data_IF_235420732232
#
_entry.id   IF_235420732232
#
_cell.length_a   1.000
_cell.length_b   1.000
_cell.length_c   1.000
_cell.angle_alpha   90.00
_cell.angle_beta   90.00
_cell.angle_gamma   90.00
#
_symmetry.space_group_name_H-M   'P 1'
#
loop_
_entity.id
_entity.type
_entity.pdbx_description
1 polymer ?
#
# COMPACT_ATOMS: atom_id res chain seq x y z
N UNK A 1 14.13 -9.07 -14.28
CA UNK A 1 13.11 -9.03 -13.30
C UNK A 1 12.52 -7.63 -13.92
N UNK A 2 11.44 -6.67 -14.17
CA UNK A 2 10.97 -5.75 -14.08
C UNK A 2 10.25 -5.19 -12.94
N UNK A 3 11.00 -4.15 -12.13
CA UNK A 3 10.35 -3.45 -10.96
C UNK A 3 10.36 -2.38 -11.73
N UNK A 4 9.42 -2.06 -10.94
CA UNK A 4 8.52 0.00 -11.00
C UNK A 4 8.76 0.05 -9.54
N UNK A 5 9.76 1.20 -9.60
CA UNK A 5 10.10 2.22 -8.67
C UNK A 5 9.75 3.13 -9.02
N UNK A 6 8.98 3.88 -7.24
CA UNK A 6 9.02 5.35 -7.65
C UNK A 6 9.67 6.40 -8.04
N UNK A 7 9.22 7.24 -8.90
CA UNK A 7 10.15 8.75 -9.62
C UNK A 7 10.85 9.41 -8.22
N UNK A 8 9.88 9.63 -7.38
CA UNK A 8 10.02 10.76 -6.06
C UNK A 8 10.90 10.18 -5.13
N UNK A 9 10.71 9.18 -4.90
CA UNK A 9 11.31 8.60 -3.41
C UNK A 9 12.46 7.42 -3.49
N UNK A 10 12.09 6.79 -5.12
CA UNK A 10 13.33 5.69 -5.12
C UNK A 10 13.06 4.14 -4.61
N UNK A 11 11.67 4.51 -4.07
CA UNK A 11 10.99 3.22 -3.75
C UNK A 11 10.43 1.95 -4.23
N UNK A 12 10.97 0.71 -4.40
CA UNK A 12 9.98 -0.18 -4.91
C UNK A 12 8.82 -0.72 -4.86
N UNK A 13 7.80 -0.38 -5.94
CA UNK A 13 6.12 0.27 -5.23
C UNK A 13 5.45 -1.62 -5.95
N UNK A 14 6.12 -1.90 -7.12
CA UNK A 14 5.70 -2.96 -7.77
C UNK A 14 6.75 -3.53 -8.87
N UNK A 15 6.21 -5.27 -9.34
CA UNK A 15 6.88 -5.81 -9.90
C UNK A 15 6.05 -6.14 -10.91
N UNK A 16 6.68 -6.44 -12.29
CA UNK A 16 6.30 -7.71 -13.50
C UNK A 16 5.25 -8.71 -13.21
N UNK A 17 5.35 -9.21 -12.16
CA UNK A 17 4.77 -10.35 -11.34
C UNK A 17 3.41 -10.30 -11.05
N UNK A 18 3.13 -8.97 -11.22
CA UNK A 18 1.55 -8.35 -10.14
C UNK A 18 1.44 -7.92 -11.87
N UNK A 19 0.68 -8.54 -12.60
CA UNK A 19 -0.23 -7.98 -13.83
C UNK A 19 -1.59 -6.48 -13.56
N UNK A 20 -1.26 -5.68 -14.11
CA UNK A 20 -1.63 -4.52 -14.39
C UNK A 20 -2.29 -4.11 -15.15
N UNK A 21 -3.54 -4.00 -14.61
CA UNK A 21 -4.75 -3.12 -16.05
C UNK A 21 -4.55 -1.34 -15.82
N UNK A 22 -4.74 -0.74 -17.23
CA UNK A 22 -4.47 0.82 -17.30
C UNK A 22 -6.18 1.48 -16.94
N UNK A 23 -6.31 2.31 -16.41
CA UNK A 23 -7.21 3.28 -15.95
C UNK A 23 -7.09 4.66 -16.03
N UNK A 24 -8.08 5.42 -16.39
CA UNK A 24 -8.02 6.81 -16.58
C UNK A 24 -7.21 7.33 -17.34
N UNK A 25 -7.40 7.11 -19.33
CA UNK A 25 -6.16 7.10 -19.71
C UNK A 25 -5.02 6.24 -19.88
N UNK A 26 -4.86 5.58 -19.08
CA UNK A 26 -3.00 5.84 -18.65
C UNK A 26 -2.64 6.25 -17.43
N UNK A 27 -3.16 6.97 -16.66
CA UNK A 27 -2.78 7.60 -15.49
C UNK A 27 -2.65 7.01 -14.36
N UNK A 28 -3.49 5.69 -14.30
CA UNK A 28 -3.87 4.89 -12.97
C UNK A 28 -3.45 3.48 -13.45
N UNK A 29 -2.39 2.61 -12.82
CA UNK A 29 -2.93 1.21 -13.08
C UNK A 29 -3.28 0.54 -12.01
N UNK A 30 -4.26 -0.14 -12.19
CA UNK A 30 -5.15 -1.16 -11.38
C UNK A 30 -4.55 -2.79 -11.37
N UNK A 31 -4.14 -2.91 -10.16
CA UNK A 31 -3.44 -4.52 -9.76
C UNK A 31 -4.27 -4.81 -8.70
N UNK A 32 -4.72 -6.38 -9.18
CA UNK A 32 -5.56 -6.95 -8.53
C UNK A 32 -4.22 -8.04 -7.64
N UNK A 33 -4.60 -7.48 -5.60
CA UNK A 33 -4.15 -7.86 -4.88
C UNK A 33 -4.63 -9.41 -4.69
N UNK A 34 -4.00 -10.52 -4.25
CA UNK A 34 -4.34 -11.41 -3.26
C UNK A 34 -3.85 -11.73 -1.79
N UNK A 35 -4.99 -11.96 -1.07
CA UNK A 35 -4.98 -12.79 0.54
C UNK A 35 -3.60 -13.87 0.48
N UNK A 36 -2.68 -13.73 0.84
CA UNK A 36 -1.83 -14.79 1.14
C UNK A 36 -1.34 -14.98 2.73
N UNK A 37 -1.53 -16.22 3.15
CA UNK A 37 -1.31 -16.85 4.29
C UNK A 37 0.05 -16.67 4.17
N UNK A 38 0.50 -15.81 5.55
CA UNK A 38 1.96 -16.09 5.90
C UNK A 38 2.03 -17.50 7.08
N UNK A 39 2.73 -19.00 6.40
CA UNK A 39 2.66 -19.39 7.28
C UNK A 39 4.33 -18.99 8.50
N UNK A 40 3.91 -19.26 10.02
CA UNK A 40 5.21 -19.13 11.01
C UNK A 40 6.60 -19.45 10.61
N UNK A 41 7.10 -18.15 10.20
CA UNK A 41 8.42 -18.38 10.22
C UNK A 41 9.37 -19.18 11.71
N UNK A 42 9.32 -20.22 11.77
CA UNK A 42 10.01 -21.17 12.99
C UNK A 42 11.12 -20.62 13.00
N UNK A 43 11.33 -19.45 13.86
CA UNK A 43 12.21 -19.07 14.45
C UNK A 43 12.98 -19.52 15.56
N UNK A 44 13.19 -20.93 15.41
CA UNK A 44 13.80 -21.66 16.44
C UNK A 44 14.81 -20.70 17.33
N UNK A 45 14.22 -20.25 18.48
CA UNK A 45 15.36 -19.63 19.50
C UNK A 45 15.30 -20.23 20.17
N UNK A 46 16.55 -21.24 19.90
CA UNK A 46 17.18 -21.95 20.68
C UNK A 46 17.02 -22.45 22.12
N UNK A 47 16.66 -23.29 22.38
CA UNK A 47 17.36 -24.24 23.79
C UNK A 47 17.34 -23.44 25.01
N UNK A 48 16.34 -23.16 25.43
CA UNK A 48 16.64 -23.61 27.13
C UNK A 48 16.24 -24.65 27.78
N UNK A 49 17.39 -25.41 27.78
CA UNK A 49 17.12 -26.93 28.61
C UNK A 49 17.14 -27.06 30.34
N UNK A 50 16.15 -26.25 31.00
CA UNK A 50 15.62 -26.75 32.27
C UNK A 50 14.33 -26.69 31.95
N UNK A 51 14.00 -27.33 32.98
CA UNK A 51 12.93 -28.10 34.53
C UNK A 51 11.41 -28.04 33.81
N UNK A 52 11.12 -29.50 33.92
CA UNK A 52 10.41 -30.51 34.44
C UNK A 52 8.80 -29.69 34.57
N UNK A 53 7.61 -30.24 34.14
CA UNK A 53 6.37 -30.74 34.33
C UNK A 53 5.09 -30.31 33.94
N UNK A 54 4.04 -30.77 33.39
CA UNK A 54 2.87 -30.38 33.53
C UNK A 54 2.20 -31.06 32.45
N UNK A 55 1.24 -31.44 32.72
CA UNK A 55 0.10 -32.10 31.31
C UNK A 55 -0.14 -31.03 30.45
N UNK A 56 -1.04 -31.62 29.02
CA UNK A 56 -1.96 -31.20 27.70
C UNK A 56 -2.75 -29.90 28.14
N UNK A 57 -2.97 -29.47 26.96
CA UNK A 57 -4.06 -29.46 26.87
C UNK A 57 -3.70 -28.06 25.35
N UNK A 58 -4.85 -28.60 24.48
CA UNK A 58 -4.82 -27.99 23.02
C UNK A 58 -4.63 -26.39 22.76
N UNK A 59 -3.79 -25.90 21.42
CA UNK A 59 -3.85 -24.32 21.10
C UNK A 59 -2.88 -24.45 20.60
N UNK A 60 -2.23 -25.36 19.25
CA UNK A 60 -0.98 -24.96 18.13
C UNK A 60 -1.93 -23.78 17.84
N UNK A 61 -1.07 -22.68 17.40
CA UNK A 61 -0.73 -20.95 17.32
C UNK A 61 -1.66 -21.23 16.14
N UNK A 62 -2.76 -20.39 16.13
CA UNK A 62 -3.31 -19.53 15.00
C UNK A 62 -2.80 -18.29 14.57
N UNK A 63 -1.45 -18.44 14.75
CA UNK A 63 -0.41 -17.25 14.24
C UNK A 63 -0.42 -17.25 12.50
N UNK A 64 -1.75 -17.46 11.91
CA UNK A 64 -1.22 -17.73 10.46
C UNK A 64 -1.93 -16.26 10.30
N UNK A 65 -1.21 -14.64 10.03
CA UNK A 65 -1.19 -13.97 10.06
C UNK A 65 -1.31 -13.97 8.11
N UNK A 66 -3.04 -13.19 7.77
CA UNK A 66 -2.97 -13.28 6.56
C UNK A 66 -2.79 -11.95 5.84
N UNK A 67 -1.71 -11.18 5.00
CA UNK A 67 -1.27 -11.05 4.49
C UNK A 67 -1.74 -10.31 3.04
N UNK A 68 -1.83 -9.04 2.57
CA UNK A 68 -1.99 -8.93 0.91
C UNK A 68 -0.43 -9.58 0.45
N UNK A 69 -0.68 -10.21 -0.67
CA UNK A 69 0.77 -10.68 -1.21
C UNK A 69 1.46 -9.20 -1.71
N UNK A 70 0.69 -8.52 -2.37
CA UNK A 70 1.71 -7.21 -3.01
C UNK A 70 2.01 -6.13 -1.65
N UNK A 71 1.59 -5.64 -0.42
CA UNK A 71 1.82 -5.25 0.99
C UNK A 71 2.71 -6.10 1.21
N UNK A 72 2.82 -7.35 1.44
CA UNK A 72 4.09 -7.76 1.99
C UNK A 72 5.25 -8.29 1.23
N UNK A 73 5.28 -8.24 -0.25
CA UNK A 73 6.03 -8.17 -1.11
C UNK A 73 6.95 -6.85 -1.43
N UNK A 74 6.25 -5.53 -1.42
CA UNK A 74 6.95 -4.41 -1.09
C UNK A 74 7.53 -3.42 -0.37
N UNK A 75 6.36 -4.39 1.50
CA UNK A 75 6.77 -4.38 2.75
C UNK A 75 6.04 -2.42 2.89
N UNK A 76 5.05 -2.35 1.94
CA UNK A 76 3.93 -0.91 1.63
C UNK A 76 3.67 -0.71 3.10
N UNK A 77 4.00 0.53 3.99
CA UNK A 77 3.46 0.59 5.22
C UNK A 77 2.10 1.20 4.93
N UNK A 78 1.07 1.10 5.59
CA UNK A 78 -0.30 1.89 5.67
C UNK A 78 0.31 2.94 6.52
N UNK A 79 -0.23 4.47 5.91
CA UNK A 79 0.03 5.48 6.41
C UNK A 79 -0.15 5.79 7.39
N UNK A 80 0.27 4.47 8.77
CA UNK A 80 -0.40 4.89 10.07
C UNK A 80 0.63 5.63 10.88
N UNK A 81 1.33 6.28 10.16
CA UNK A 81 2.33 7.84 10.96
C UNK A 81 0.85 8.51 11.31
N UNK A 82 -0.16 8.57 10.87
CA UNK A 82 -1.29 9.66 11.51
C UNK A 82 -2.30 9.07 12.57
N UNK A 83 -2.35 7.71 12.40
CA UNK A 83 -3.26 7.03 14.14
C UNK A 83 -1.95 7.24 14.61
N UNK A 84 -0.77 6.85 14.96
CA UNK A 84 0.12 7.77 15.97
C UNK A 84 0.07 9.04 17.05
N UNK A 85 -0.19 10.05 16.28
CA UNK A 85 -0.29 11.52 16.99
C UNK A 85 -1.75 10.65 18.14
N UNK A 86 -2.67 9.84 18.12
CA UNK A 86 -3.48 9.18 18.84
C UNK A 86 -3.05 8.56 19.98
N UNK A 87 -1.87 8.08 20.46
CA UNK A 87 -1.60 7.69 21.21
C UNK A 87 -2.26 6.27 22.24
N UNK A 88 -2.01 5.20 21.45
CA UNK A 88 -2.66 4.12 22.06
C UNK A 88 -2.41 2.68 21.14
N UNK A 89 -0.95 2.34 21.64
CA UNK A 89 -0.07 1.45 20.61
C UNK A 89 -0.78 -0.79 20.85
N UNK A 90 -1.41 -0.25 22.00
CA UNK A 90 -1.82 -1.59 22.42
C UNK A 90 -3.39 -2.27 21.87
N UNK A 91 -4.08 -1.02 20.74
CA UNK A 91 -5.26 -1.38 20.09
C UNK A 91 -4.71 -1.64 18.73
N UNK A 92 -3.06 -1.36 18.58
CA UNK A 92 -3.08 -1.28 17.17
C UNK A 92 -2.42 -2.92 16.69
N UNK A 93 -2.37 -3.73 17.36
CA UNK A 93 -2.35 -5.41 17.06
C UNK A 93 -3.77 -5.85 17.10
N UNK A 94 -4.92 -5.32 17.90
CA UNK A 94 -6.40 -5.81 17.76
C UNK A 94 -7.11 -5.19 16.16
N UNK A 95 -6.57 -4.10 16.11
CA UNK A 95 -6.99 -3.15 14.62
C UNK A 95 -6.62 -3.81 13.08
N UNK A 96 -5.17 -4.47 13.17
CA UNK A 96 -5.14 -5.15 12.22
C UNK A 96 -5.42 -6.19 11.33
N UNK A 97 -6.29 -6.83 12.97
CA UNK A 97 -7.22 -8.24 12.64
C UNK A 97 -8.48 -7.80 12.17
N UNK A 98 -9.15 -6.37 12.72
CA UNK A 98 -10.18 -6.09 11.79
C UNK A 98 -10.58 -4.90 10.77
N UNK A 99 -10.10 -5.49 9.56
CA UNK A 99 -10.38 -4.91 8.26
C UNK A 99 -11.49 -4.38 8.11
N UNK A 100 -12.53 -3.54 8.69
CA UNK A 100 -13.15 -3.37 8.22
C UNK A 100 -14.25 -2.37 9.08
N UNK A 101 -13.69 -1.84 9.40
CA UNK A 101 -13.82 -0.42 10.74
C UNK A 101 -13.00 0.81 10.22
N UNK A 102 -13.45 2.07 9.32
CA UNK A 102 -13.16 3.09 9.12
C UNK A 102 -11.86 3.73 9.55
N UNK A 103 -10.94 3.70 8.76
CA UNK A 103 -9.95 4.90 8.38
C UNK A 103 -10.90 6.08 8.96
N UNK A 104 -9.90 6.76 9.79
CA UNK A 104 -10.63 8.14 9.61
C UNK A 104 -10.75 9.09 8.02
N UNK A 105 -11.67 8.93 7.89
CA UNK A 105 -11.98 9.84 6.27
C UNK A 105 -10.59 10.90 6.09
N UNK A 106 -9.93 10.53 5.34
CA UNK A 106 -8.83 11.40 5.05
C UNK A 106 -9.57 12.48 4.63
N UNK A 107 -8.78 13.89 4.63
CA UNK A 107 -9.43 14.98 4.52
C UNK A 107 -9.25 15.41 2.93
N UNK A 108 -10.69 15.93 2.62
CA UNK A 108 -10.59 16.13 1.11
C UNK A 108 -9.43 17.10 0.82
N UNK A 109 -9.03 18.20 1.82
CA UNK A 109 -8.31 19.20 1.65
C UNK A 109 -6.73 18.88 1.20
N UNK A 110 -6.72 17.81 2.65
CA UNK A 110 -5.21 17.55 2.28
C UNK A 110 -4.83 16.77 1.36
N UNK A 111 -5.65 15.48 0.95
CA UNK A 111 -5.96 14.98 -0.29
C UNK A 111 -5.19 15.98 -1.49
N UNK A 112 -6.25 17.49 -1.46
CA UNK A 112 -6.05 17.66 -2.26
C UNK A 112 -4.53 18.74 -2.58
N UNK A 113 -4.66 18.97 -1.31
CA UNK A 113 -2.83 19.32 -0.90
C UNK A 113 -1.48 18.56 -1.55
N UNK A 114 -1.70 17.18 -1.18
CA UNK A 114 -1.08 16.66 -1.57
C UNK A 114 -0.99 16.04 -2.61
N UNK A 115 -2.02 16.05 -3.64
CA UNK A 115 -2.36 15.91 -4.83
C UNK A 115 -1.41 17.12 -6.07
N UNK A 116 -1.76 18.13 -5.58
CA UNK A 116 -0.56 19.62 -6.07
C UNK A 116 0.48 19.23 -6.07
N UNK A 117 1.03 19.32 -4.65
CA UNK A 117 2.43 18.60 -4.39
C UNK A 117 3.25 18.06 -5.08
N UNK A 118 2.69 16.85 -5.08
CA UNK A 118 2.99 15.24 -5.89
C UNK A 118 2.89 15.95 -7.26
N UNK A 119 1.75 16.20 -8.20
CA UNK A 119 2.06 16.85 -9.54
C UNK A 119 2.95 18.02 -9.64
N UNK A 120 3.17 18.52 -8.85
CA UNK A 120 4.64 19.76 -9.18
C UNK A 120 5.57 19.09 -9.21
N UNK A 121 5.67 18.50 -8.27
CA UNK A 121 7.32 17.10 -8.11
C UNK A 121 7.48 16.40 -9.08
N UNK A 122 6.20 15.55 -9.79
CA UNK A 122 5.81 14.57 -10.60
C UNK A 122 6.59 15.25 -12.14
N UNK A 123 5.91 16.58 -12.61
CA UNK A 123 5.61 17.04 -13.43
C UNK A 123 7.39 17.57 -13.76
N UNK A 124 8.17 17.89 -12.91
CA UNK A 124 9.82 18.00 -12.73
C UNK A 124 10.74 17.35 -13.28
N UNK A 125 10.11 15.85 -12.55
CA UNK A 125 11.06 14.80 -13.13
C UNK A 125 10.35 14.23 -14.42
N UNK A 126 9.27 14.32 -15.15
CA UNK A 126 8.80 13.73 -15.92
C UNK A 126 9.32 14.69 -17.53
N UNK A 127 9.80 13.62 -18.79
CA UNK A 127 9.99 14.45 -20.25
C UNK A 127 8.95 15.21 -20.67
N UNK A 128 9.25 15.88 -21.16
CA UNK A 128 9.09 17.26 -21.87
C UNK A 128 6.91 16.68 -22.75
N UNK A 129 7.57 15.31 -23.21
CA UNK A 129 6.18 14.80 -23.62
C UNK A 129 5.35 14.55 -22.58
N UNK A 130 5.86 13.27 -21.71
CA UNK A 130 4.97 12.94 -20.93
C UNK A 130 4.32 14.04 -19.86
N UNK A 131 4.66 15.10 -19.69
CA UNK A 131 4.49 16.45 -19.12
C UNK A 131 3.18 17.05 -19.53
N UNK A 132 2.89 17.30 -20.83
CA UNK A 132 1.44 17.51 -21.84
C UNK A 132 0.58 16.22 -21.46
N UNK A 133 0.66 15.18 -21.57
CA UNK A 133 -0.04 13.94 -21.33
C UNK A 133 -0.41 13.88 -19.92
N UNK A 134 0.41 13.89 -19.35
CA UNK A 134 0.06 13.92 -17.32
C UNK A 134 -0.89 15.02 -17.10
N UNK A 135 -0.47 16.45 -17.69
CA UNK A 135 -0.82 17.67 -16.90
C UNK A 135 -2.63 17.93 -17.71
N UNK A 136 -2.91 16.73 -18.67
CA UNK A 136 -3.95 16.93 -19.34
C UNK A 136 -4.93 15.78 -19.05
N UNK A 137 -4.64 14.64 -18.36
CA UNK A 137 -5.62 13.63 -17.77
C UNK A 137 -5.42 13.29 -16.55
N UNK A 138 -4.41 14.28 -15.51
CA UNK A 138 -4.59 13.69 -14.17
C UNK A 138 -5.79 14.69 -13.45
N UNK A 139 -6.39 15.56 -14.18
CA UNK A 139 -7.18 16.04 -13.74
C UNK A 139 -8.85 15.30 -13.20
N UNK A 140 -8.77 14.39 -14.53
CA UNK A 140 -9.40 13.05 -14.32
C UNK A 140 -9.10 12.11 -13.26
N UNK A 141 -8.10 11.40 -13.24
CA UNK A 141 -7.90 10.81 -12.30
C UNK A 141 -7.37 11.35 -10.48
N UNK A 142 -7.61 12.71 -10.57
CA UNK A 142 -7.76 13.44 -9.38
C UNK A 142 -9.10 13.37 -8.46
N UNK A 143 -9.92 13.48 -9.60
CA UNK A 143 -11.12 13.43 -9.97
C UNK A 143 -11.73 12.33 -9.30
N UNK A 144 -11.64 11.19 -10.20
CA UNK A 144 -11.79 9.76 -9.78
C UNK A 144 -11.41 9.32 -8.42
N UNK A 145 -10.53 9.70 -7.76
CA UNK A 145 -9.88 9.46 -6.75
C UNK A 145 -10.66 9.98 -5.87
N UNK A 146 -10.77 10.95 -5.60
CA UNK A 146 -11.83 11.96 -4.77
C UNK A 146 -12.94 11.90 -4.33
N UNK A 147 -13.94 11.05 -5.76
CA UNK A 147 -15.29 10.44 -5.51
C UNK A 147 -14.73 8.89 -4.75
N UNK A 148 -13.81 8.45 -4.65
CA UNK A 148 -13.56 6.64 -3.76
C UNK A 148 -12.20 7.22 -2.48
N UNK A 149 -12.39 8.70 -1.78
CA UNK A 149 -11.90 8.61 -1.11
C UNK A 149 -12.29 7.91 0.30
N UNK A 150 -13.35 7.96 0.68
CA UNK A 150 -13.76 6.92 1.31
C UNK A 150 -13.65 5.66 1.61
N UNK A 151 -13.40 4.93 0.45
CA UNK A 151 -13.08 3.68 0.01
C UNK A 151 -11.98 2.82 -0.09
N UNK A 152 -10.97 4.57 0.04
CA UNK A 152 -9.93 3.85 -0.76
C UNK A 152 -9.13 4.11 0.86
N UNK A 153 -8.00 3.02 1.21
CA UNK A 153 -7.26 2.83 1.90
C UNK A 153 -5.72 3.38 1.23
N UNK A 154 -4.86 3.79 2.39
CA UNK A 154 -3.60 5.08 1.36
C UNK A 154 -2.32 3.91 2.09
N UNK A 155 -1.29 3.69 1.29
CA UNK A 155 -0.36 3.00 1.74
C UNK A 155 0.85 3.87 0.98
N UNK A 156 2.15 4.00 1.92
CA UNK A 156 2.92 4.48 1.52
C UNK A 156 4.58 3.61 1.17
N UNK A 157 5.19 3.51 0.41
CA UNK A 157 6.75 2.56 0.11
C UNK A 157 7.22 2.74 1.47
N UNK A 158 8.60 1.62 1.49
CA UNK A 158 9.05 1.85 2.92
C UNK A 158 9.94 2.67 3.80
N UNK A 159 10.26 3.75 2.96
CA UNK A 159 10.90 4.72 3.42
C UNK A 159 10.31 6.13 3.87
N UNK A 160 8.98 5.80 3.77
CA UNK A 160 7.71 6.68 3.99
C UNK A 160 8.00 8.02 3.77
N UNK A 161 8.49 8.37 2.64
CA UNK A 161 9.07 9.93 2.10
C UNK A 161 7.68 10.29 2.37
N UNK A 162 7.74 11.79 2.38
CA UNK A 162 6.16 12.68 2.91
C UNK A 162 5.72 12.95 1.55
N UNK A 163 6.60 12.97 0.68
CA UNK A 163 6.62 13.28 -0.75
C UNK A 163 6.76 12.20 -1.94
N UNK A 164 6.71 10.87 -1.46
CA UNK A 164 6.62 10.44 -2.12
C UNK A 164 5.62 9.63 -2.84
N UNK A 165 5.18 8.36 -4.12
CA UNK A 165 3.76 7.93 -4.50
C UNK A 165 3.31 7.19 -3.18
N UNK A 166 2.25 7.87 -3.07
CA UNK A 166 0.61 6.83 -2.53
C UNK A 166 0.55 5.79 -3.26
N UNK A 167 0.47 4.56 -2.68
CA UNK A 167 -0.51 3.55 -3.15
C UNK A 167 -2.07 3.52 -2.64
N UNK A 168 -2.95 3.36 -3.76
CA UNK A 168 -3.97 3.26 -2.92
C UNK A 168 -4.61 1.52 -3.23
N UNK A 169 -5.82 1.28 -1.89
CA UNK A 169 -6.11 -0.23 -2.07
C UNK A 169 -7.39 0.44 -2.11
N UNK A 170 -8.35 -0.25 -2.78
CA UNK A 170 -9.63 -0.09 -2.28
C UNK A 170 -10.42 -1.88 -2.62
N UNK A 171 -11.79 -2.06 -2.43
CA UNK A 171 -12.31 -3.23 -2.51
C UNK A 171 -13.40 -3.00 -3.37
N UNK A 172 -13.26 -3.80 -4.55
CA UNK A 172 -14.71 -3.55 -5.67
C UNK A 172 -15.81 -4.15 -4.78
N UNK A 173 -17.27 -3.43 -5.30
CA UNK A 173 -18.19 -4.17 -4.64
C UNK A 173 -18.57 -5.69 -5.16
N UNK A 174 -18.45 -6.74 -3.54
CA UNK A 174 -18.24 -7.39 -3.90
C UNK A 174 -17.21 -8.56 -4.35
N UNK A 175 -16.36 -7.87 -3.88
CA UNK A 175 -14.99 -8.56 -4.10
C UNK A 175 -14.45 -8.54 -3.21
N UNK A 176 -13.63 -10.03 -2.49
CA UNK A 176 -12.67 -10.54 -1.56
C UNK A 176 -11.94 -10.10 -1.40
N UNK A 177 -10.99 -9.66 -2.58
CA UNK A 177 -9.64 -9.23 -2.62
C UNK A 177 -9.68 -8.22 -3.01
N UNK A 178 -8.59 -7.31 -2.31
CA UNK A 178 -8.03 -5.68 -2.40
C UNK A 178 -7.65 -5.45 -3.83
N UNK A 179 -8.10 -4.10 -4.30
CA UNK A 179 -7.36 -3.53 -6.06
C UNK A 179 -6.71 -2.39 -5.76
N UNK A 180 -5.23 -2.53 -6.02
CA UNK A 180 -4.19 -1.50 -5.79
C UNK A 180 -3.94 -0.87 -7.15
N UNK A 181 -4.36 0.20 -6.92
CA UNK A 181 -3.85 1.64 -7.90
C UNK A 181 -2.67 2.46 -7.46
N UNK A 182 -2.08 2.50 -8.42
CA UNK A 182 -0.61 3.03 -8.74
C UNK A 182 -0.69 4.34 -10.00
N UNK A 183 -0.39 5.45 -9.41
CA UNK A 183 -0.11 6.15 -10.69
C UNK A 183 0.97 6.00 -11.48
N UNK A 184 0.70 5.70 -12.91
CA UNK A 184 1.84 5.42 -13.79
C UNK A 184 2.74 5.83 -13.99
N UNK A 185 2.57 7.13 -14.49
CA UNK A 185 3.84 8.27 -14.57
C UNK A 185 4.53 9.00 -13.41
N UNK A 186 4.29 8.16 -12.13
CA UNK A 186 5.10 8.55 -10.85
C UNK A 186 5.58 6.78 -10.98
N UNK A 187 6.01 6.26 -11.65
CA UNK A 187 6.55 4.45 -11.51
C UNK A 187 7.61 5.12 -12.98
N UNK A 188 8.96 4.38 -12.30
CA UNK A 188 10.10 4.73 -13.56
C UNK A 188 10.17 2.54 -13.79
N UNK A 189 10.15 2.16 -14.82
CA UNK A 189 10.51 0.96 -14.85
C UNK A 189 12.02 0.62 -15.07
N UNK A 190 12.56 -0.30 -14.24
CA UNK A 190 13.89 -0.58 -13.70
C UNK A 190 14.03 -2.11 -13.98
N UNK A 191 15.13 -2.42 -14.81
CA UNK A 191 15.53 -3.84 -15.27
C UNK A 191 16.85 -4.06 -14.11
N UNK A 192 16.06 -5.02 -13.57
CA UNK A 192 16.98 -5.56 -12.40
C UNK A 192 17.31 -7.03 -13.05
#
# INVERSE_FOLDING_TARGET
MLVYQDLLAGDELLSDSFPYKEIENGMLWEVEGKWVVQGAIDVDIGANPSAEGGEEDEGVDDQAVKVVDIVDTFRLQTNHRWWWLGGKESLFRAFASIRSQEQPAFDKKQFVTYMKRYIKLLTLKLEPEAQEAFKTHIEGATRFLLSKLKDLQFFVGESMHDDGSLVFAYYKEGATDPTFLYFAHGLKEVEC
#
